data_IF_894676493031
#
_entry.id   IF_894676493031
#
_cell.length_a   1.000
_cell.length_b   1.000
_cell.length_c   1.000
_cell.angle_alpha   90.00
_cell.angle_beta   90.00
_cell.angle_gamma   90.00
#
_symmetry.space_group_name_H-M   'P 1'
#
loop_
_entity.id
_entity.type
_entity.pdbx_description
1 polymer ?
#
# COMPACT_ATOMS: atom_id res chain seq x y z
N UNK A 1 3.38 0.64 18.20
CA UNK A 1 3.20 0.18 19.15
C UNK A 1 2.44 0.59 20.01
N UNK A 2 1.24 -0.73 20.15
CA UNK A 2 0.27 0.58 21.10
C UNK A 2 0.90 0.30 22.48
N UNK A 3 0.44 1.56 23.02
CA UNK A 3 1.17 1.48 24.78
C UNK A 3 0.16 -0.06 25.48
N UNK A 4 0.85 -0.24 26.61
CA UNK A 4 0.34 -1.73 27.43
C UNK A 4 -0.62 -0.98 28.11
N UNK A 5 -1.36 -0.26 28.02
CA UNK A 5 -2.73 0.43 29.11
C UNK A 5 -3.91 0.72 28.57
N UNK A 6 -3.70 0.01 27.45
CA UNK A 6 -5.03 0.32 26.86
C UNK A 6 -5.44 -0.95 27.05
N UNK A 7 -7.63 -0.98 27.75
CA UNK A 7 -8.09 -2.17 28.16
C UNK A 7 -7.95 -2.92 27.15
N UNK A 8 -7.64 -3.29 26.59
CA UNK A 8 -7.97 -4.26 25.48
C UNK A 8 -9.16 -5.33 25.38
N UNK A 9 -9.60 -5.72 26.21
CA UNK A 9 -10.79 -6.60 26.51
C UNK A 9 -11.96 -5.35 26.53
N UNK A 10 -11.78 -4.33 27.03
CA UNK A 10 -12.93 -3.72 26.79
C UNK A 10 -13.28 -2.68 25.50
N UNK A 11 -11.56 -3.11 24.69
CA UNK A 11 -12.18 -2.17 23.33
C UNK A 11 -12.70 -3.46 22.27
N UNK A 12 -11.99 -4.41 22.95
CA UNK A 12 -12.58 -6.07 21.98
C UNK A 12 -14.20 -6.12 22.03
N UNK A 13 -15.14 -6.36 23.57
CA UNK A 13 -15.98 -5.93 23.59
C UNK A 13 -16.48 -5.23 22.85
N UNK A 14 -16.19 -4.36 22.67
CA UNK A 14 -16.92 -3.03 22.08
C UNK A 14 -17.07 -2.78 20.85
N UNK A 15 -15.98 -3.66 20.01
CA UNK A 15 -15.92 -4.20 19.03
C UNK A 15 -16.76 -5.18 18.36
N UNK A 16 -17.36 -5.97 19.05
CA UNK A 16 -17.71 -7.60 19.42
C UNK A 16 -19.37 -6.94 19.06
N UNK A 17 -19.56 -6.19 20.29
CA UNK A 17 -21.22 -5.61 20.36
C UNK A 17 -21.20 -4.38 19.25
N UNK A 18 -20.60 -3.85 18.44
CA UNK A 18 -20.95 -2.87 17.32
C UNK A 18 -20.67 -3.77 16.28
N UNK A 19 -20.31 -5.05 15.70
CA UNK A 19 -20.51 -6.16 14.90
C UNK A 19 -21.85 -6.51 14.75
N UNK A 20 -21.82 -7.27 15.98
CA UNK A 20 -23.03 -7.68 16.98
C UNK A 20 -24.15 -6.83 16.75
N UNK A 21 -24.40 -5.79 16.87
CA UNK A 21 -25.28 -4.63 16.74
C UNK A 21 -25.88 -4.18 15.20
N UNK A 22 -24.91 -4.56 14.53
CA UNK A 22 -25.22 -4.06 12.87
C UNK A 22 -25.52 -4.97 12.10
N UNK A 23 -25.44 -6.65 12.82
CA UNK A 23 -25.61 -7.84 12.13
C UNK A 23 -27.60 -7.82 12.74
N UNK A 24 -27.26 -7.23 14.16
CA UNK A 24 -29.00 -7.74 14.31
C UNK A 24 -29.84 -6.39 13.13
N UNK A 25 -29.70 -5.48 13.16
CA UNK A 25 -30.07 -4.05 12.24
C UNK A 25 -30.27 -4.16 10.93
N UNK A 26 -29.14 -5.46 10.15
CA UNK A 26 -29.59 -5.23 8.55
C UNK A 26 -29.63 -6.81 8.77
N UNK A 27 -29.01 -7.16 9.36
CA UNK A 27 -28.97 -9.05 8.65
C UNK A 27 -30.09 -9.73 7.99
N UNK A 28 -30.30 -10.19 7.11
CA UNK A 28 -31.53 -11.14 6.94
C UNK A 28 -31.61 -12.56 6.59
N UNK A 29 -30.72 -13.39 7.12
CA UNK A 29 -30.31 -14.32 7.28
C UNK A 29 -30.02 -15.38 5.60
N UNK A 30 -29.51 -14.65 4.84
CA UNK A 30 -29.53 -14.96 3.53
C UNK A 30 -28.76 -13.90 2.76
N UNK A 31 -28.50 -12.83 2.24
CA UNK A 31 -27.30 -12.07 1.60
C UNK A 31 -26.45 -11.38 2.62
N UNK A 32 -26.95 -11.13 3.71
CA UNK A 32 -26.52 -10.12 4.64
C UNK A 32 -26.35 -11.29 6.15
N UNK A 33 -25.32 -11.85 6.40
CA UNK A 33 -25.39 -13.09 7.03
C UNK A 33 -24.26 -13.03 8.22
N UNK A 34 -23.40 -12.07 8.08
CA UNK A 34 -22.00 -11.66 8.82
C UNK A 34 -22.28 -10.20 8.30
N UNK A 35 -21.14 -9.50 10.12
CA UNK A 35 -20.81 -8.58 10.20
C UNK A 35 -19.66 -8.44 10.46
N UNK A 36 -18.93 -7.43 9.94
CA UNK A 36 -17.59 -6.53 10.72
C UNK A 36 -17.69 -5.41 11.52
N UNK A 37 -16.47 -5.24 12.18
CA UNK A 37 -16.11 -3.56 12.87
C UNK A 37 -15.24 -3.71 12.73
N UNK A 38 -14.14 -2.62 12.41
CA UNK A 38 -13.34 -1.93 12.27
C UNK A 38 -12.75 -0.75 13.28
N UNK A 39 -11.83 -0.71 14.01
CA UNK A 39 -11.03 0.03 15.03
C UNK A 39 -10.20 0.72 13.76
N UNK A 40 -10.43 2.57 13.88
CA UNK A 40 -9.13 3.11 12.93
C UNK A 40 -8.20 3.35 14.16
N UNK A 41 -7.20 4.46 13.55
CA UNK A 41 -6.37 5.14 14.17
C UNK A 41 -6.49 6.29 15.06
N UNK A 42 -7.87 6.76 15.30
CA UNK A 42 -8.26 8.04 15.65
C UNK A 42 -9.33 7.29 16.65
N UNK A 43 -9.69 5.63 17.26
CA UNK A 43 -10.46 5.36 17.84
C UNK A 43 -11.64 5.28 17.95
N UNK A 44 -11.95 5.42 16.21
CA UNK A 44 -13.72 5.34 15.91
C UNK A 44 -13.67 3.95 14.89
N UNK A 45 -14.96 3.35 15.13
CA UNK A 45 -15.70 2.17 14.97
C UNK A 45 -16.17 2.03 13.95
N UNK A 46 -16.16 1.37 12.68
CA UNK A 46 -16.77 1.36 11.27
C UNK A 46 -17.24 0.53 11.41
N UNK A 47 -18.66 0.05 10.54
CA UNK A 47 -19.09 -1.14 10.65
C UNK A 47 -19.46 -1.68 9.17
N UNK A 48 -19.57 -2.93 8.64
CA UNK A 48 -20.16 -3.35 7.26
C UNK A 48 -21.09 -4.52 7.26
N UNK A 49 -21.30 -5.15 6.68
CA UNK A 49 -22.10 -6.05 6.16
C UNK A 49 -21.87 -6.87 5.30
N UNK A 50 -21.61 -8.22 5.21
CA UNK A 50 -21.24 -8.95 3.97
C UNK A 50 -22.57 -9.11 2.87
N UNK A 51 -22.28 -8.81 1.71
CA UNK A 51 -23.46 -8.76 0.49
C UNK A 51 -22.70 -10.12 -0.15
N UNK A 52 -23.55 -11.48 -0.09
CA UNK A 52 -23.58 -12.74 -0.80
C UNK A 52 -23.76 -12.26 -2.16
N UNK A 53 -23.09 -12.98 -2.74
CA UNK A 53 -23.66 -12.71 -4.39
C UNK A 53 -22.80 -14.05 -5.15
N UNK A 54 -23.60 -15.08 -6.19
CA UNK A 54 -22.93 -16.06 -7.03
C UNK A 54 -21.61 -15.54 -7.48
N UNK A 55 -21.50 -14.69 -8.03
CA UNK A 55 -20.46 -13.74 -8.80
C UNK A 55 -19.30 -13.89 -7.59
N UNK A 56 -19.71 -13.65 -6.41
CA UNK A 56 -18.51 -13.59 -5.52
C UNK A 56 -18.64 -11.82 -4.68
N UNK A 57 -19.76 -11.51 -3.73
CA UNK A 57 -20.14 -10.39 -2.92
C UNK A 57 -18.54 -9.99 -2.16
N UNK A 58 -18.68 -9.13 -1.50
CA UNK A 58 -17.72 -8.90 -0.89
C UNK A 58 -18.13 -9.19 0.93
N UNK A 59 -16.73 -9.76 1.89
CA UNK A 59 -16.90 -10.09 3.01
C UNK A 59 -16.99 -9.09 3.83
N UNK A 60 -17.91 -8.59 5.06
CA UNK A 60 -18.06 -7.90 5.88
C UNK A 60 -16.95 -7.50 6.05
N UNK A 61 -15.69 -7.74 6.04
CA UNK A 61 -14.87 -6.63 6.31
C UNK A 61 -14.39 -6.51 5.79
N UNK A 62 -14.14 -6.69 4.53
CA UNK A 62 -14.02 -5.38 3.23
C UNK A 62 -14.88 -4.16 3.08
N UNK A 63 -16.18 -4.54 3.18
CA UNK A 63 -17.41 -3.78 3.62
C UNK A 63 -16.84 -2.47 4.99
N UNK A 64 -16.26 -2.91 5.88
CA UNK A 64 -16.31 -2.66 7.30
C UNK A 64 -14.98 -1.16 6.70
N UNK A 65 -13.89 -1.81 5.98
CA UNK A 65 -12.22 -1.47 5.87
C UNK A 65 -12.97 -0.20 4.25
N UNK A 66 -14.13 -0.65 3.42
CA UNK A 66 -14.14 0.37 2.49
C UNK A 66 -14.91 1.45 3.15
N UNK A 67 -15.84 1.35 4.36
CA UNK A 67 -16.13 2.46 4.85
C UNK A 67 -15.27 3.00 6.06
N UNK A 68 -14.69 2.21 6.81
CA UNK A 68 -13.77 3.12 7.53
C UNK A 68 -12.72 3.85 5.89
N UNK A 69 -12.51 4.10 5.57
CA UNK A 69 -11.76 4.76 4.43
C UNK A 69 -12.31 5.48 3.72
N UNK A 70 -13.76 5.50 3.20
CA UNK A 70 -14.54 6.33 3.17
C UNK A 70 -14.83 7.61 4.13
N UNK A 71 -14.62 7.11 5.47
CA UNK A 71 -14.62 8.29 6.86
C UNK A 71 -13.27 8.92 7.02
N UNK A 72 -12.05 8.67 6.13
CA UNK A 72 -11.03 8.88 6.43
C UNK A 72 -10.15 8.34 7.15
N UNK A 73 -10.14 7.18 7.81
CA UNK A 73 -9.32 6.11 8.11
C UNK A 73 -8.04 5.86 7.27
N UNK A 74 -6.60 5.68 7.94
CA UNK A 74 -5.93 5.42 7.18
C UNK A 74 -5.15 4.25 7.51
N UNK A 75 -5.06 4.11 8.85
CA UNK A 75 -4.30 2.94 9.59
C UNK A 75 -5.47 2.01 10.30
N UNK A 76 -5.90 1.49 9.90
CA UNK A 76 -6.85 0.50 11.25
C UNK A 76 -6.01 -0.29 11.61
N UNK A 77 -6.27 -0.45 13.17
CA UNK A 77 -5.97 -1.04 14.28
C UNK A 77 -6.09 -2.53 14.71
N UNK A 78 -8.21 -2.90 14.51
CA UNK A 78 -8.42 -3.96 14.87
C UNK A 78 -9.46 -4.05 14.35
N UNK A 79 -9.76 -5.85 13.73
CA UNK A 79 -11.05 -5.80 13.29
C UNK A 79 -11.58 -7.23 14.07
N UNK A 80 -13.14 -6.94 13.09
CA UNK A 80 -13.58 -8.37 14.17
C UNK A 80 -14.74 -8.88 13.32
N UNK A 81 -14.97 -9.70 12.59
CA UNK A 81 -16.07 -10.28 12.39
C UNK A 81 -17.27 -11.20 13.33
N UNK A 82 -18.59 -11.03 12.94
CA UNK A 82 -19.29 -11.82 13.64
C UNK A 82 -20.61 -12.07 13.00
N UNK A 83 -21.22 -13.89 12.70
CA UNK A 83 -22.09 -13.97 12.25
C UNK A 83 -23.56 -14.72 12.70
N UNK A 84 -24.14 -14.89 11.85
CA UNK A 84 -25.55 -14.68 13.00
C UNK A 84 -26.04 -15.47 13.04
N UNK A 85 -27.28 -16.72 13.14
CA UNK A 85 -27.57 -18.21 13.54
C UNK A 85 -26.83 -18.42 15.05
N UNK A 86 -26.27 -17.66 15.49
CA UNK A 86 -25.46 -18.41 16.89
C UNK A 86 -23.95 -18.65 16.55
N UNK A 87 -23.25 -18.52 15.19
CA UNK A 87 -22.31 -18.41 14.66
C UNK A 87 -21.24 -17.70 15.76
N UNK A 88 -21.16 -17.02 16.50
CA UNK A 88 -20.32 -15.84 17.08
C UNK A 88 -19.32 -15.00 16.28
N UNK A 89 -18.33 -14.53 16.87
CA UNK A 89 -16.92 -14.20 16.29
C UNK A 89 -16.27 -14.87 15.41
N UNK A 90 -16.13 -14.60 13.71
CA UNK A 90 -15.42 -16.20 12.83
C UNK A 90 -14.41 -15.31 12.59
N UNK A 91 -13.46 -16.29 12.17
CA UNK A 91 -11.93 -16.11 11.82
C UNK A 91 -11.96 -15.41 10.11
N UNK A 92 -11.15 -14.74 10.09
CA UNK A 92 -11.23 -13.91 9.04
C UNK A 92 -11.41 -15.30 7.25
N UNK A 93 -11.65 -15.31 6.30
CA UNK A 93 -11.71 -16.13 5.34
C UNK A 93 -10.53 -15.75 4.74
N UNK A 94 -9.59 -16.77 3.69
CA UNK A 94 -8.54 -16.29 2.96
C UNK A 94 -8.08 -15.36 2.11
N UNK A 95 -9.21 -15.33 1.49
CA UNK A 95 -9.03 -13.62 0.66
C UNK A 95 -9.16 -13.10 1.46
N UNK A 96 -9.37 -12.23 2.80
CA UNK A 96 -9.59 -11.35 3.71
C UNK A 96 -8.28 -11.29 4.23
N UNK A 97 -7.95 -12.33 4.86
CA UNK A 97 -6.52 -12.81 4.91
C UNK A 97 -5.52 -12.54 4.65
N UNK A 98 -5.48 -12.49 2.94
CA UNK A 98 -4.69 -11.73 2.02
C UNK A 98 -4.81 -10.20 2.08
N UNK A 99 -5.83 -9.65 1.80
CA UNK A 99 -6.11 -8.36 2.21
C UNK A 99 -5.67 -7.61 3.11
N UNK A 100 -5.72 -8.49 4.07
CA UNK A 100 -5.43 -7.41 5.46
C UNK A 100 -4.18 -7.29 5.14
N UNK A 101 -3.63 -8.55 4.60
CA UNK A 101 -1.95 -8.77 5.39
C UNK A 101 -1.18 -7.62 4.20
N UNK A 102 -1.82 -7.34 2.50
CA UNK A 102 -0.68 -6.92 1.77
C UNK A 102 -1.51 -5.37 2.09
N UNK A 103 -2.43 -4.55 2.75
CA UNK A 103 -3.09 -3.10 2.87
C UNK A 103 -2.99 -2.86 3.89
N UNK A 104 -3.01 -3.39 5.83
CA UNK A 104 -2.89 -3.36 6.80
C UNK A 104 -2.03 -4.52 7.31
N UNK A 105 -0.58 -4.04 6.88
CA UNK A 105 0.25 -5.78 7.40
C UNK A 105 -0.27 -5.05 9.63
N UNK A 106 0.25 -4.30 9.56
CA UNK A 106 0.08 -4.19 11.20
C UNK A 106 -1.32 -4.28 11.91
N UNK A 107 -2.27 -4.60 11.09
CA UNK A 107 -3.58 -5.08 11.92
C UNK A 107 -3.66 -5.89 12.61
N UNK A 108 -4.51 -5.77 13.45
CA UNK A 108 -4.96 -7.23 14.50
C UNK A 108 -6.33 -7.66 14.11
N UNK A 109 -6.53 -8.97 14.57
CA UNK A 109 -7.68 -9.73 14.03
C UNK A 109 -8.50 -10.15 15.46
N UNK A 110 -9.69 -9.99 16.04
CA UNK A 110 -10.14 -10.85 16.68
C UNK A 110 -10.69 -12.21 16.54
N UNK A 111 -10.37 -13.53 16.76
CA UNK A 111 -10.53 -14.58 16.24
C UNK A 111 -11.43 -15.57 16.99
N UNK A 112 -12.28 -16.58 16.94
CA UNK A 112 -12.42 -17.43 18.07
C UNK A 112 -11.44 -18.22 18.03
N UNK A 113 -11.34 -18.36 19.85
CA UNK A 113 -10.57 -18.93 20.63
C UNK A 113 -11.32 -19.97 22.06
N UNK A 114 -11.33 -20.95 21.84
CA UNK A 114 -12.19 -21.99 22.72
C UNK A 114 -13.53 -21.32 22.94
N UNK A 115 -13.92 -21.01 24.15
CA UNK A 115 -15.20 -20.45 24.24
C UNK A 115 -14.92 -18.78 24.34
N UNK A 116 -13.87 -18.04 23.76
CA UNK A 116 -14.15 -16.53 23.51
C UNK A 116 -12.84 -16.30 22.82
N UNK A 117 -12.45 -15.47 22.82
CA UNK A 117 -11.64 -14.83 21.56
C UNK A 117 -10.38 -14.68 21.64
N UNK A 118 -9.38 -14.28 20.85
CA UNK A 118 -8.38 -14.01 20.76
C UNK A 118 -7.57 -12.99 20.16
N UNK A 119 -6.77 -12.21 20.35
CA UNK A 119 -6.43 -11.25 19.47
C UNK A 119 -5.31 -11.65 18.78
N UNK A 120 -5.01 -11.88 17.26
CA UNK A 120 -3.96 -12.02 16.61
C UNK A 120 -3.67 -11.11 16.00
N UNK A 121 -2.10 -10.72 15.68
CA UNK A 121 -1.46 -10.01 14.30
C UNK A 121 -2.06 -10.98 13.13
N UNK A 122 -2.36 -10.00 11.81
CA UNK A 122 -2.65 -11.12 11.40
C UNK A 122 -1.61 -11.69 10.06
N UNK A 123 -0.27 -11.11 10.38
CA UNK A 123 0.87 -12.24 9.91
C UNK A 123 0.92 -13.82 10.34
N UNK A 124 0.33 -13.69 12.22
CA UNK A 124 0.32 -15.06 12.25
C UNK A 124 -1.32 -15.83 11.81
N UNK A 125 -2.05 -15.22 10.75
CA UNK A 125 -3.18 -15.72 10.56
C UNK A 125 -2.78 -16.43 9.12
N UNK A 126 -1.88 -16.00 8.26
CA UNK A 126 -1.64 -16.36 6.91
C UNK A 126 0.08 -16.10 6.48
N UNK A 127 0.74 -17.16 7.59
CA UNK A 127 1.95 -17.73 7.10
C UNK A 127 2.41 -18.03 5.67
N UNK A 128 3.41 -17.58 5.07
CA UNK A 128 4.41 -17.51 3.69
C UNK A 128 2.98 -17.11 2.45
N UNK A 129 2.43 -16.16 3.22
CA UNK A 129 1.76 -15.13 2.24
C UNK A 129 1.75 -15.00 1.18
N UNK A 130 1.43 -14.84 -0.04
CA UNK A 130 1.57 -14.46 -1.37
C UNK A 130 1.93 -12.85 -1.61
N UNK A 131 3.02 -12.44 -2.20
CA UNK A 131 3.33 -11.20 -1.72
C UNK A 131 3.36 -10.39 -3.25
N UNK A 132 2.31 -9.93 -3.93
CA UNK A 132 1.76 -9.57 -4.95
C UNK A 132 2.15 -8.02 -5.09
N UNK A 133 2.69 -7.67 -4.43
CA UNK A 133 3.30 -5.82 -4.30
C UNK A 133 4.65 -6.41 -4.51
N UNK A 134 5.28 -7.38 -3.77
CA UNK A 134 7.07 -7.36 -4.09
C UNK A 134 7.30 -8.08 -5.79
N UNK A 135 5.81 -8.33 -6.66
CA UNK A 135 5.64 -8.89 -7.96
C UNK A 135 5.12 -7.33 -9.01
N UNK A 136 4.62 -6.39 -8.44
CA UNK A 136 4.33 -5.01 -8.87
C UNK A 136 5.46 -4.78 -8.95
N UNK A 137 6.36 -4.52 -9.68
CA UNK A 137 7.94 -3.91 -10.20
C UNK A 137 7.69 -2.66 -10.50
N UNK A 138 8.36 -1.88 -10.10
CA UNK A 138 7.96 -0.32 -9.99
C UNK A 138 8.30 -0.07 -11.13
N UNK A 139 7.65 1.10 -11.85
CA UNK A 139 8.29 2.04 -13.37
C UNK A 139 9.22 2.89 -13.45
N UNK A 140 10.03 2.89 -13.94
CA UNK A 140 10.91 3.81 -13.95
C UNK A 140 10.69 4.28 -15.38
N UNK A 141 10.67 5.73 -15.95
CA UNK A 141 9.74 6.18 -16.94
C UNK A 141 10.54 6.76 -17.47
N UNK A 142 11.02 6.75 -18.64
CA UNK A 142 12.24 7.43 -19.82
C UNK A 142 11.48 8.02 -20.77
N UNK A 143 11.60 9.09 -21.75
CA UNK A 143 11.67 9.37 -23.04
C UNK A 143 11.94 8.71 -23.24
N UNK A 144 11.70 8.04 -24.77
CA UNK A 144 12.36 7.42 -25.66
C UNK A 144 13.72 7.28 -26.49
N UNK A 145 14.08 8.45 -26.41
CA UNK A 145 15.77 8.87 -26.84
C UNK A 145 16.56 8.96 -25.80
N UNK A 146 16.18 8.04 -24.54
CA UNK A 146 17.12 7.34 -23.98
C UNK A 146 17.54 6.23 -23.80
N UNK A 147 16.68 5.68 -24.33
CA UNK A 147 16.49 4.29 -24.58
C UNK A 147 17.95 3.69 -25.22
N UNK A 148 18.91 4.31 -25.99
CA UNK A 148 19.79 3.56 -26.58
C UNK A 148 21.16 3.74 -25.40
N UNK A 149 21.47 4.93 -24.66
CA UNK A 149 22.17 5.39 -23.27
C UNK A 149 21.79 4.61 -22.50
N UNK A 150 20.81 4.41 -21.99
CA UNK A 150 20.26 3.08 -21.09
C UNK A 150 20.37 1.57 -21.42
N UNK A 151 20.97 1.28 -22.64
CA UNK A 151 21.28 0.02 -23.22
C UNK A 151 22.83 -0.21 -23.09
N UNK A 152 23.40 0.94 -23.64
CA UNK A 152 24.45 0.61 -23.88
C UNK A 152 25.31 1.11 -22.69
N UNK A 153 24.71 1.48 -21.56
CA UNK A 153 25.18 1.77 -19.77
C UNK A 153 26.03 3.20 -19.97
N UNK A 154 25.87 3.84 -20.99
CA UNK A 154 25.76 5.24 -20.83
C UNK A 154 25.46 5.97 -19.61
N UNK A 155 24.03 5.75 -19.62
CA UNK A 155 23.40 6.02 -18.82
C UNK A 155 22.55 5.74 -17.64
N UNK A 156 23.47 5.27 -16.51
CA UNK A 156 22.49 4.81 -15.37
C UNK A 156 22.33 5.99 -13.87
N UNK A 157 21.84 7.10 -13.96
CA UNK A 157 21.11 7.74 -12.98
C UNK A 157 20.33 8.73 -13.95
N UNK A 158 19.30 9.02 -12.96
CA UNK A 158 17.86 9.77 -13.73
C UNK A 158 17.37 10.34 -12.51
N UNK A 159 17.44 11.80 -12.32
CA UNK A 159 16.73 12.64 -11.24
C UNK A 159 15.47 13.17 -11.66
N UNK A 160 14.44 12.75 -10.24
CA UNK A 160 12.68 12.83 -9.95
C UNK A 160 12.28 13.68 -9.28
N UNK A 161 11.39 14.27 -9.80
CA UNK A 161 10.75 15.09 -8.78
C UNK A 161 9.11 14.81 -8.59
N UNK A 162 8.75 14.32 -7.21
CA UNK A 162 7.40 13.98 -6.63
C UNK A 162 7.03 12.71 -7.42
N UNK A 163 8.07 11.93 -7.63
CA UNK A 163 8.00 10.76 -8.70
C UNK A 163 8.51 9.47 -7.30
N UNK A 164 7.83 8.78 -6.41
CA UNK A 164 8.49 7.97 -5.23
C UNK A 164 8.74 7.13 -5.93
N UNK A 165 10.15 6.08 -5.27
CA UNK A 165 10.87 5.25 -6.38
C UNK A 165 11.70 5.08 -4.56
N UNK A 166 11.86 3.58 -5.31
CA UNK A 166 12.73 2.68 -3.63
C UNK A 166 13.67 1.83 -4.39
N UNK A 167 14.52 1.61 -3.58
CA UNK A 167 15.72 0.99 -3.93
C UNK A 167 14.72 -0.77 -4.19
N UNK A 168 15.60 -1.60 -5.11
CA UNK A 168 14.29 -2.96 -5.57
C UNK A 168 14.20 -3.35 -7.02
N UNK A 169 13.77 -4.05 -7.51
CA UNK A 169 13.25 -4.34 -8.95
C UNK A 169 12.80 -3.26 -9.65
N UNK A 170 13.03 -2.63 -10.78
CA UNK A 170 12.53 -2.11 -11.53
C UNK A 170 12.22 -2.46 -13.11
N UNK A 171 11.13 -1.59 -13.61
CA UNK A 171 10.72 -1.84 -14.98
C UNK A 171 11.34 -0.56 -15.44
N UNK A 172 12.25 -0.35 -16.63
CA UNK A 172 12.90 0.65 -17.63
C UNK A 172 11.69 1.22 -18.49
N UNK A 173 10.93 2.03 -18.41
CA UNK A 173 9.78 2.19 -19.85
C UNK A 173 10.18 3.40 -20.23
N UNK A 174 10.38 3.36 -21.61
CA UNK A 174 10.52 4.05 -22.50
C UNK A 174 9.67 4.33 -23.52
N UNK A 175 9.00 5.77 -23.08
CA UNK A 175 7.87 6.11 -23.88
C UNK A 175 7.87 6.25 -25.45
N UNK A 176 7.34 5.71 -25.84
CA UNK A 176 7.18 5.86 -27.40
C UNK A 176 5.52 5.04 -27.82
N UNK A 177 5.31 5.26 -29.18
CA UNK A 177 4.33 4.70 -29.79
C UNK A 177 4.36 2.91 -29.36
N UNK A 178 5.18 2.41 -29.80
CA UNK A 178 5.58 1.01 -28.96
C UNK A 178 6.71 1.18 -27.99
N UNK A 179 5.76 1.03 -26.75
CA UNK A 179 6.52 1.01 -25.71
C UNK A 179 7.37 0.11 -25.80
N UNK A 180 8.46 0.52 -25.40
CA UNK A 180 9.47 -0.79 -25.27
C UNK A 180 10.02 -0.51 -23.61
N UNK A 181 10.40 -1.52 -23.05
CA UNK A 181 10.34 -1.94 -21.50
C UNK A 181 11.82 -2.70 -21.49
N UNK A 182 12.71 -2.77 -20.59
CA UNK A 182 13.63 -3.06 -20.00
C UNK A 182 14.00 -3.74 -18.39
N UNK A 183 14.09 -5.03 -18.22
CA UNK A 183 14.13 -5.46 -16.61
C UNK A 183 15.11 -4.70 -16.18
N UNK A 184 15.25 -4.18 -14.67
CA UNK A 184 16.36 -3.43 -14.19
C UNK A 184 16.25 -3.45 -12.60
N UNK A 185 17.02 -2.44 -11.96
CA UNK A 185 16.47 -2.51 -10.62
C UNK A 185 17.34 -1.11 -10.58
N UNK A 186 16.87 -0.64 -9.29
CA UNK A 186 17.50 0.57 -8.57
C UNK A 186 17.87 0.34 -7.79
N UNK A 187 19.25 0.75 -7.47
CA UNK A 187 20.40 0.43 -6.85
C UNK A 187 20.68 1.49 -6.01
N UNK A 188 20.11 2.27 -5.73
CA UNK A 188 20.45 3.54 -4.60
C UNK A 188 19.28 5.02 -4.94
N UNK A 189 18.98 5.58 -4.04
CA UNK A 189 18.16 6.83 -4.03
C UNK A 189 18.90 7.51 -3.56
N UNK A 190 19.17 9.22 -3.83
CA UNK A 190 19.89 10.22 -2.87
C UNK A 190 18.42 11.45 -2.81
N UNK A 191 17.98 11.80 -2.26
CA UNK A 191 17.52 13.03 -1.83
C UNK A 191 18.59 14.72 -2.16
N UNK A 192 17.87 15.37 -2.93
CA UNK A 192 18.44 16.51 -3.04
C UNK A 192 17.93 17.84 -3.13
N UNK A 193 18.31 19.35 -3.04
CA UNK A 193 17.76 20.16 -3.54
C UNK A 193 18.67 20.25 -4.63
N UNK A 194 17.36 20.81 -5.65
CA UNK A 194 18.12 21.25 -7.25
C UNK A 194 19.39 22.24 -6.87
N UNK A 195 18.85 23.24 -6.14
CA UNK A 195 20.29 24.10 -6.18
C UNK A 195 21.70 23.68 -5.39
N UNK A 196 21.47 22.28 -5.19
CA UNK A 196 22.50 21.85 -4.32
C UNK A 196 23.29 20.84 -4.98
N UNK A 197 22.66 20.16 -5.98
CA UNK A 197 23.58 19.53 -7.28
C UNK A 197 24.87 19.97 -7.65
N UNK A 198 25.39 18.72 -7.80
CA UNK A 198 27.21 19.11 -8.34
C UNK A 198 27.11 18.73 -9.49
N UNK A 199 28.21 19.32 -10.29
CA UNK A 199 28.73 19.15 -11.44
C UNK A 199 28.81 17.53 -12.09
N UNK A 200 29.31 16.62 -11.02
CA UNK A 200 29.19 15.36 -10.99
C UNK A 200 28.08 14.74 -10.96
N UNK A 201 27.36 15.04 -10.05
CA UNK A 201 25.74 14.40 -10.08
C UNK A 201 25.06 14.92 -11.51
N UNK A 202 25.40 16.13 -12.04
CA UNK A 202 24.78 16.62 -12.84
C UNK A 202 25.25 15.00 -14.32
N UNK A 203 26.48 15.45 -14.06
CA UNK A 203 26.88 14.75 -15.30
C UNK A 203 26.47 13.33 -15.71
N UNK A 204 26.21 12.51 -14.31
CA UNK A 204 25.93 11.05 -13.92
C UNK A 204 24.55 11.14 -14.39
N UNK A 205 23.60 12.20 -14.30
CA UNK A 205 21.94 12.11 -15.40
C UNK A 205 22.27 12.47 -16.99
N UNK A 206 23.50 12.78 -17.16
CA UNK A 206 23.77 13.41 -18.28
C UNK A 206 23.85 15.29 -18.78
N UNK A 207 23.48 15.86 -18.07
CA UNK A 207 23.35 17.34 -17.83
C UNK A 207 25.23 17.49 -18.10
N UNK A 208 25.51 18.73 -19.14
CA UNK A 208 26.53 19.43 -19.06
C UNK A 208 27.22 20.03 -17.63
N UNK A 209 26.62 20.72 -17.14
CA UNK A 209 26.97 21.13 -15.38
C UNK A 209 25.77 21.33 -14.85
N UNK A 210 25.93 21.53 -13.35
CA UNK A 210 25.06 21.54 -12.19
C UNK A 210 23.85 22.83 -12.76
N UNK A 211 24.36 23.84 -13.52
CA UNK A 211 23.85 25.06 -13.98
C UNK A 211 22.52 24.60 -15.08
N UNK A 212 22.50 23.56 -15.25
CA UNK A 212 21.82 22.77 -16.63
C UNK A 212 21.10 21.99 -16.22
N UNK A 213 20.78 21.46 -15.11
CA UNK A 213 20.10 20.89 -14.05
C UNK A 213 18.61 21.29 -13.90
N UNK A 214 18.03 22.59 -13.55
CA UNK A 214 17.15 23.03 -13.25
C UNK A 214 15.86 23.63 -14.44
N UNK A 215 17.43 24.01 -15.68
CA UNK A 215 16.41 23.93 -17.02
C UNK A 215 15.81 23.18 -17.54
N UNK A 216 16.81 22.09 -17.36
CA UNK A 216 16.87 20.47 -17.98
C UNK A 216 14.88 19.89 -17.36
N UNK A 217 15.49 19.83 -16.22
CA UNK A 217 14.22 19.30 -15.50
C UNK A 217 13.10 20.05 -15.50
N UNK A 218 12.96 21.41 -15.87
CA UNK A 218 11.47 22.36 -16.26
C UNK A 218 10.82 21.72 -17.32
N UNK A 219 11.25 21.24 -17.95
CA UNK A 219 10.82 19.99 -19.52
C UNK A 219 10.02 19.09 -19.18
N UNK A 220 10.41 18.84 -18.04
CA UNK A 220 9.37 17.38 -17.64
C UNK A 220 8.53 18.38 -15.94
N UNK A 221 8.81 19.20 -15.33
CA UNK A 221 8.74 19.84 -13.92
C UNK A 221 8.34 21.11 -14.34
N UNK A 222 7.56 21.86 -15.03
CA UNK A 222 7.38 23.33 -15.60
C UNK A 222 7.53 24.33 -14.12
N UNK A 223 7.15 23.90 -13.40
CA UNK A 223 6.82 24.46 -11.97
C UNK A 223 8.39 24.07 -10.72
N UNK A 224 9.30 23.72 -11.20
CA UNK A 224 10.10 23.15 -10.47
C UNK A 224 11.27 24.52 -10.03
N UNK A 225 11.29 24.31 -8.87
CA UNK A 225 12.32 25.64 -8.16
C UNK A 225 13.73 25.11 -7.72
N UNK A 226 14.27 26.10 -7.40
CA UNK A 226 15.72 25.57 -6.78
C UNK A 226 16.05 25.23 -5.48
N UNK A 227 15.19 25.23 -4.47
CA UNK A 227 15.01 24.96 -3.46
C UNK A 227 14.07 23.74 -3.29
N UNK A 228 13.28 23.18 -3.81
CA UNK A 228 12.64 21.93 -4.38
C UNK A 228 13.14 20.44 -3.94
N UNK A 229 12.64 19.71 -3.48
CA UNK A 229 13.92 18.66 -3.04
C UNK A 229 13.44 17.51 -4.63
N UNK A 230 14.40 17.14 -4.93
CA UNK A 230 14.42 15.68 -6.05
C UNK A 230 15.26 14.66 -5.44
N UNK A 231 15.26 13.99 -6.07
CA UNK A 231 16.02 12.20 -5.84
C UNK A 231 16.61 11.73 -7.49
N UNK A 232 17.70 11.47 -7.11
CA UNK A 232 18.60 10.65 -7.59
C UNK A 232 18.87 10.01 -7.24
N UNK A 233 18.20 8.82 -8.91
CA UNK A 233 17.93 7.58 -8.86
C UNK A 233 19.02 6.60 -9.61
N UNK A 234 19.84 5.83 -9.20
CA UNK A 234 20.95 4.97 -9.51
C UNK A 234 20.59 3.56 -9.65
N UNK A 235 21.01 3.57 -11.06
CA UNK A 235 19.83 2.02 -11.67
C UNK A 235 20.80 1.44 -12.25
N UNK A 236 20.35 -0.59 -12.73
CA UNK A 236 21.16 -1.06 -13.45
C UNK A 236 19.89 -1.97 -13.90
N UNK A 237 20.55 -1.96 -15.76
CA UNK A 237 19.36 -3.10 -16.45
C UNK A 237 20.03 -4.16 -16.09
N UNK A 238 18.95 -5.35 -16.01
CA UNK A 238 19.35 -6.57 -16.23
C UNK A 238 19.69 -7.41 -17.69
N UNK A 239 20.62 -8.21 -17.79
CA UNK A 239 20.69 -8.76 -18.45
C UNK A 239 19.52 -10.02 -18.86
#
# INVERSE_FOLDING_TARGET
>A
MIEPSTDYAAVECALVEAARSALRAGGDGDIHTVAAAVLDEKARIHVGLNLYHFTGGPCAELVALAVARAAGARAPRLIVAVGDAGRGVLAPCGRDRQVLADYYPGIHVIIPAGEGTHVAPIASLLPHTYQWEKQQVQRLRFRATHLPAVRDGSKRVTMRFRDPVQVGPALLVFESDDEVSLPGRITSTTARSVGSITDDEARDDGFASATDVLPGLRDYYPNLQANDEIVIVRFEVNE
#
